data_IF_039168205158
#
_entry.id   IF_039168205158
#
_cell.length_a   1.000
_cell.length_b   1.000
_cell.length_c   1.000
_cell.angle_alpha   90.00
_cell.angle_beta   90.00
_cell.angle_gamma   90.00
#
_symmetry.space_group_name_H-M   'P 1'
#
loop_
_entity.id
_entity.type
_entity.pdbx_description
1 polymer ?
#
# COMPACT_ATOMS: atom_id res chain seq x y z
N UNK A 1 -2.65 -5.60 -24.83
CA UNK A 1 -2.92 -5.12 -23.56
C UNK A 1 -2.08 -6.25 -22.76
N UNK A 2 -1.02 -6.21 -22.29
CA UNK A 2 -0.23 -6.60 -21.32
C UNK A 2 -0.67 -7.13 -20.05
N UNK A 3 -0.62 -8.22 -20.11
CA UNK A 3 -1.20 -9.52 -18.74
C UNK A 3 -0.68 -8.72 -17.54
N UNK A 4 -1.74 -8.55 -17.08
CA UNK A 4 -1.61 -7.78 -15.07
C UNK A 4 -1.25 -9.52 -14.46
N UNK A 5 -0.13 -9.15 -13.45
CA UNK A 5 -0.42 -10.16 -12.69
C UNK A 5 -0.17 -9.79 -11.14
N UNK A 6 -0.47 -10.74 -10.26
CA UNK A 6 -0.41 -10.36 -8.80
C UNK A 6 0.66 -10.74 -8.49
N UNK A 7 1.24 -10.04 -7.14
CA UNK A 7 2.38 -10.22 -6.41
C UNK A 7 2.04 -10.83 -5.06
N UNK A 8 2.18 -11.85 -4.10
CA UNK A 8 2.03 -12.04 -2.77
C UNK A 8 3.34 -11.68 -1.72
N UNK A 9 3.08 -10.96 -0.91
CA UNK A 9 4.24 -11.09 0.00
C UNK A 9 3.84 -10.95 1.44
N UNK A 10 4.41 -12.98 1.81
CA UNK A 10 3.91 -13.69 2.57
C UNK A 10 5.37 -14.11 3.40
N UNK A 11 4.76 -14.62 4.62
CA UNK A 11 6.01 -15.10 6.07
C UNK A 11 5.96 -14.35 6.85
N UNK A 12 6.94 -14.56 7.96
CA UNK A 12 6.83 -13.41 9.25
C UNK A 12 7.86 -12.45 9.09
N UNK A 13 8.74 -12.67 8.08
CA UNK A 13 9.66 -11.54 8.37
C UNK A 13 8.81 -9.76 7.96
N UNK A 14 9.74 -8.90 8.34
CA UNK A 14 9.48 -7.67 8.24
C UNK A 14 9.38 -7.25 6.71
N UNK A 15 8.81 -5.94 6.86
CA UNK A 15 8.96 -5.81 5.08
C UNK A 15 7.74 -5.74 4.04
N UNK A 16 6.92 -6.79 4.31
CA UNK A 16 6.03 -6.77 3.47
C UNK A 16 5.02 -5.56 2.88
N UNK A 17 4.82 -4.86 3.51
CA UNK A 17 3.81 -3.95 3.25
C UNK A 17 4.88 -2.91 2.58
N UNK A 18 6.16 -2.97 3.09
CA UNK A 18 6.96 -1.79 2.79
C UNK A 18 7.89 -2.19 1.22
N UNK A 19 7.76 -3.96 0.81
CA UNK A 19 8.19 -4.32 -0.44
C UNK A 19 6.43 -3.44 -1.36
N UNK A 20 5.29 -3.71 -1.28
CA UNK A 20 3.99 -3.52 -1.47
C UNK A 20 3.99 -1.90 -1.79
N UNK A 21 4.20 -1.11 -0.90
CA UNK A 21 4.41 0.45 -0.94
C UNK A 21 5.27 0.83 -1.96
N UNK A 22 6.82 0.26 -1.97
CA UNK A 22 7.79 0.58 -2.82
C UNK A 22 7.65 0.43 -4.18
N UNK A 23 7.06 -1.05 -4.69
CA UNK A 23 6.40 -1.19 -5.86
C UNK A 23 4.91 -0.07 -6.34
N UNK A 24 4.25 -0.04 -5.31
CA UNK A 24 3.18 1.31 -5.46
C UNK A 24 3.90 3.06 -6.00
N UNK A 25 4.75 3.27 -5.31
CA UNK A 25 5.70 4.13 -5.40
C UNK A 25 6.05 4.26 -6.83
N UNK A 26 6.81 3.25 -7.57
CA UNK A 26 7.30 3.04 -8.08
C UNK A 26 6.34 3.11 -10.06
N UNK A 27 5.25 2.65 -9.26
CA UNK A 27 4.18 2.56 -10.47
C UNK A 27 3.54 4.12 -10.58
N UNK A 28 3.33 4.84 -9.57
CA UNK A 28 3.82 6.37 -9.59
C UNK A 28 4.18 7.16 -10.16
N UNK A 29 5.68 6.87 -10.14
CA UNK A 29 6.49 7.17 -10.73
C UNK A 29 6.70 7.56 -12.43
N UNK A 30 6.10 5.49 -12.90
CA UNK A 30 5.99 6.13 -14.05
C UNK A 30 4.27 6.58 -14.36
N UNK A 31 3.83 7.25 -13.89
CA UNK A 31 2.63 7.59 -14.08
C UNK A 31 1.16 6.94 -14.11
N UNK A 32 1.09 5.71 -13.49
CA UNK A 32 0.31 4.52 -13.16
C UNK A 32 -0.82 5.31 -12.22
N UNK A 33 -1.85 4.99 -12.62
CA UNK A 33 -2.51 4.91 -11.50
C UNK A 33 -2.86 3.52 -10.09
N UNK A 34 -2.73 4.38 -8.88
CA UNK A 34 -2.74 3.69 -8.09
C UNK A 34 -3.88 3.76 -6.58
N UNK A 35 -3.90 2.70 -6.05
CA UNK A 35 -5.24 2.37 -4.91
C UNK A 35 -4.38 1.57 -3.94
N UNK A 36 -4.17 1.70 -2.69
CA UNK A 36 -3.73 1.07 -1.26
C UNK A 36 -4.93 1.19 -0.68
N UNK A 37 -5.42 -0.27 -0.15
CA UNK A 37 -6.40 -0.70 0.97
C UNK A 37 -5.78 -1.39 1.99
N UNK A 38 -5.81 -0.73 3.16
CA UNK A 38 -5.43 -1.53 4.34
C UNK A 38 -6.78 -2.09 5.23
N UNK A 39 -6.46 -3.26 5.70
CA UNK A 39 -7.53 -4.06 6.40
C UNK A 39 -7.31 -4.02 7.92
N UNK A 40 -6.32 -4.09 8.38
CA UNK A 40 -5.87 -4.18 9.70
C UNK A 40 -4.54 -3.42 9.79
N UNK A 41 -4.82 -2.01 10.34
CA UNK A 41 -3.83 -0.93 10.75
C UNK A 41 -4.55 -0.15 12.06
N UNK A 42 -4.14 -0.10 13.21
CA UNK A 42 -4.20 1.13 14.18
C UNK A 42 -3.93 2.00 13.22
N UNK A 43 -5.39 3.36 13.71
CA UNK A 43 -5.47 4.30 13.48
C UNK A 43 -3.85 5.08 14.00
N UNK A 44 -3.52 5.12 15.16
CA UNK A 44 -2.72 5.51 16.34
C UNK A 44 -1.45 6.17 15.45
N UNK A 45 -0.43 5.31 14.64
CA UNK A 45 0.40 6.22 13.82
C UNK A 45 0.70 6.09 12.35
N UNK A 46 0.54 7.56 11.54
CA UNK A 46 0.99 7.18 10.66
C UNK A 46 2.32 7.03 10.11
N UNK A 47 2.54 5.58 9.51
CA UNK A 47 3.81 4.96 8.86
C UNK A 47 4.64 5.88 8.07
N UNK A 48 6.11 5.81 7.78
CA UNK A 48 6.55 6.56 6.72
C UNK A 48 6.20 6.11 5.16
N UNK A 49 5.57 4.73 5.23
CA UNK A 49 5.14 4.56 3.84
C UNK A 49 3.93 5.76 3.39
N UNK A 50 2.87 5.43 4.17
CA UNK A 50 1.87 6.50 4.29
C UNK A 50 1.87 7.99 4.38
N UNK A 51 2.56 8.65 4.91
CA UNK A 51 3.58 9.66 4.25
C UNK A 51 3.81 10.21 3.18
N UNK A 52 4.92 9.13 2.89
CA UNK A 52 5.41 9.08 1.64
C UNK A 52 4.60 8.79 0.62
N UNK A 53 3.11 7.90 0.56
CA UNK A 53 1.95 7.62 -0.24
C UNK A 53 1.45 9.62 -0.60
N UNK A 54 0.85 9.69 0.84
CA UNK A 54 0.26 10.62 0.57
C UNK A 54 0.73 11.58 -0.25
N UNK A 55 2.14 12.09 -0.15
CA UNK A 55 3.14 13.12 -1.05
C UNK A 55 3.44 12.65 -2.93
N UNK A 56 2.89 11.05 -2.96
CA UNK A 56 3.11 10.72 -4.34
C UNK A 56 1.63 10.74 -4.84
N UNK A 57 0.96 11.10 -4.48
CA UNK A 57 -0.53 11.27 -4.92
C UNK A 57 -1.30 9.81 -5.14
N UNK A 58 -0.95 9.20 -4.41
CA UNK A 58 -1.22 7.48 -3.72
C UNK A 58 -2.43 7.89 -2.95
N UNK A 59 -3.63 7.25 -3.76
CA UNK A 59 -5.25 7.45 -2.97
C UNK A 59 -4.91 5.93 -1.83
N UNK A 60 -4.59 6.25 -0.17
CA UNK A 60 -4.71 5.29 0.37
C UNK A 60 -6.02 5.10 1.51
N UNK A 61 -6.71 4.40 1.16
CA UNK A 61 -8.34 4.11 2.06
C UNK A 61 -7.93 2.79 3.19
N UNK A 62 -8.36 3.45 4.23
CA UNK A 62 -8.19 2.47 5.36
C UNK A 62 -9.39 2.30 6.01
N UNK A 63 -9.51 0.95 5.82
CA UNK A 63 -10.50 0.18 6.99
C UNK A 63 -10.14 0.00 8.32
N UNK A 64 -11.63 0.53 8.90
CA UNK A 64 -11.23 0.07 10.53
C UNK A 64 -11.83 -1.27 10.88
N UNK A 65 -12.12 -1.29 11.61
CA UNK A 65 -11.71 -3.12 12.24
C UNK A 65 -13.75 -3.37 12.15
N UNK A 66 -14.12 -3.94 11.39
CA UNK A 66 -15.22 -4.49 10.88
C UNK A 66 -15.69 -5.74 12.10
N UNK A 67 -15.34 -5.06 13.36
CA UNK A 67 -15.68 -6.53 14.08
C UNK A 67 -17.41 -5.68 14.68
N UNK A 68 -18.26 -6.59 13.87
CA UNK A 68 -19.64 -6.45 14.12
C UNK A 68 -20.06 -7.58 15.57
#
# INVERSE_FOLDING_TARGET
MSKGLIHVYTGEGKGKTTAAFGLAKRATGHAKKVLILQFLKSKMQDSGEIISARKTGIKVIRFEDQTT
#
